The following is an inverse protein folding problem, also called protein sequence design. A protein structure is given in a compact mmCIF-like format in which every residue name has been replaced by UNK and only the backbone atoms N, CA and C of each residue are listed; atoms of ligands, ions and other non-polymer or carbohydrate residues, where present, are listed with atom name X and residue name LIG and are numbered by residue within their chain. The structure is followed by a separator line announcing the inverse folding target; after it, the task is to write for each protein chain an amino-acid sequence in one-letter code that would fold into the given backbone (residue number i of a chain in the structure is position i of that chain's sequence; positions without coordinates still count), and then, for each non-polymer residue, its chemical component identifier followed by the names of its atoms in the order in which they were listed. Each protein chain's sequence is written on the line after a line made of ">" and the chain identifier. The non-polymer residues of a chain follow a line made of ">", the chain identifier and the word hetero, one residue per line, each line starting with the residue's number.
data_IF_062671619245
#
_entry.id   IF_062671619245
#
_cell.length_a   1.000
_cell.length_b   1.000
_cell.length_c   1.000
_cell.angle_alpha   90.00
_cell.angle_beta   90.00
_cell.angle_gamma   90.00
#
_symmetry.space_group_name_H-M   'P 1'
#
loop_
_entity.id
_entity.type
_entity.pdbx_description
1 polymer ?
#
# COMPACT_ATOMS: atom_id res chain seq x y z
N UNK A 1 -4.46 10.33 10.49
CA UNK A 1 -4.58 8.43 10.91
C UNK A 1 -5.85 8.59 11.04
N UNK A 2 -6.19 7.10 10.40
CA UNK A 2 -8.17 7.13 10.52
C UNK A 2 -8.02 5.56 10.98
N UNK A 3 -9.07 5.65 11.56
CA UNK A 3 -9.45 3.90 11.94
C UNK A 3 -10.59 3.14 10.88
N UNK A 4 -9.58 1.79 10.55
CA UNK A 4 -10.18 1.45 9.33
C UNK A 4 -10.99 -0.22 10.02
N UNK A 5 -11.83 -0.51 9.24
CA UNK A 5 -12.40 -1.50 9.78
C UNK A 5 -12.19 -2.76 8.37
N UNK A 6 -11.48 -4.11 9.23
CA UNK A 6 -10.82 -4.94 8.96
C UNK A 6 -11.80 -6.13 8.34
N UNK A 7 -11.84 -6.22 7.08
CA UNK A 7 -12.73 -7.36 6.76
C UNK A 7 -11.86 -8.76 5.91
N UNK A 8 -11.23 -9.53 7.36
CA UNK A 8 -10.43 -10.93 6.81
C UNK A 8 -11.26 -11.90 5.31
N UNK A 9 -10.83 -12.02 4.55
CA UNK A 9 -11.18 -12.65 3.47
C UNK A 9 -10.65 -14.66 3.96
N UNK A 10 -11.99 -14.86 4.24
CA UNK A 10 -11.31 -16.48 4.30
C UNK A 10 -10.96 -17.53 3.30
N UNK A 11 -10.83 -17.24 2.00
CA UNK A 11 -9.99 -17.56 0.62
C UNK A 11 -9.16 -16.78 0.48
N UNK A 12 -7.95 -17.58 0.19
CA UNK A 12 -6.68 -17.00 -0.09
C UNK A 12 -6.32 -16.62 -1.03
N UNK A 13 -7.56 -16.14 -1.95
CA UNK A 13 -6.79 -16.02 -2.88
C UNK A 13 -5.45 -15.40 -3.34
N UNK A 14 -5.08 -15.64 -4.26
CA UNK A 14 -3.79 -14.62 -4.83
C UNK A 14 -3.75 -14.15 -6.24
N UNK A 15 -2.93 -13.52 -5.96
CA UNK A 15 -2.88 -11.26 -7.26
C UNK A 15 -1.31 -11.76 -7.45
N UNK A 16 -1.17 -11.82 -8.91
CA UNK A 16 -0.32 -11.66 -9.40
C UNK A 16 0.71 -10.11 -9.71
N UNK A 17 1.31 -9.16 -8.82
CA UNK A 17 1.34 -7.80 -8.88
C UNK A 17 2.67 -8.22 -10.05
N UNK A 18 1.97 -7.41 -10.67
CA UNK A 18 3.48 -6.79 -12.18
C UNK A 18 4.15 -5.69 -11.56
N UNK A 19 5.37 -5.81 -11.60
CA UNK A 19 6.78 -4.59 -11.06
C UNK A 19 6.83 -3.93 -12.25
N UNK A 20 7.47 -2.80 -11.91
CA UNK A 20 8.33 -2.09 -13.02
C UNK A 20 9.30 -2.64 -14.10
N UNK A 21 10.03 -3.16 -13.47
CA UNK A 21 10.83 -3.65 -14.86
C UNK A 21 10.33 -5.02 -14.74
N UNK A 22 9.22 -5.56 -15.03
CA UNK A 22 8.49 -6.52 -16.08
C UNK A 22 8.34 -7.66 -15.04
N UNK A 23 8.83 -7.96 -14.13
CA UNK A 23 9.02 -9.06 -13.34
C UNK A 23 7.35 -9.42 -12.05
N UNK A 24 6.93 -10.36 -12.13
CA UNK A 24 5.85 -10.89 -11.28
C UNK A 24 6.37 -10.92 -9.91
N UNK A 25 5.56 -10.82 -8.94
CA UNK A 25 5.60 -10.96 -7.97
C UNK A 25 4.20 -11.47 -7.49
N UNK A 26 4.03 -12.62 -6.10
CA UNK A 26 2.91 -13.37 -6.10
C UNK A 26 2.45 -12.49 -4.41
N UNK A 27 1.19 -12.16 -4.25
CA UNK A 27 0.78 -11.83 -3.19
C UNK A 27 -0.85 -12.67 -2.65
N UNK A 28 -1.14 -12.43 -1.48
CA UNK A 28 -1.97 -12.97 -1.09
C UNK A 28 -3.28 -12.09 -0.46
N UNK A 29 -4.66 -12.37 -1.02
CA UNK A 29 -5.52 -10.89 -0.55
C UNK A 29 -5.61 -11.34 0.65
N UNK A 30 -5.37 -10.79 1.46
CA UNK A 30 -5.41 -11.17 3.40
C UNK A 30 -6.75 -10.06 3.25
N UNK A 31 -6.96 -8.97 3.70
CA UNK A 31 -8.28 -8.40 4.22
C UNK A 31 -8.54 -7.29 3.30
N UNK A 32 -9.75 -6.91 3.31
CA UNK A 32 -10.27 -5.30 2.95
C UNK A 32 -10.33 -4.48 3.63
N UNK A 33 -9.61 -3.35 3.89
CA UNK A 33 -9.94 -2.46 4.92
C UNK A 33 -10.73 -0.71 4.21
N UNK A 34 -11.71 -0.80 5.31
CA UNK A 34 -13.05 0.08 4.44
C UNK A 34 -12.69 1.23 6.01
N UNK A 35 -12.69 2.41 5.36
CA UNK A 35 -12.48 3.61 6.52
C UNK A 35 -13.06 4.76 5.62
N UNK A 36 -13.09 5.83 6.29
CA UNK A 36 -13.71 6.96 5.84
C UNK A 36 -12.27 8.12 5.89
N UNK A 37 -12.06 8.68 4.93
CA UNK A 37 -11.04 9.83 4.41
C UNK A 37 -11.58 11.20 3.95
N UNK A 38 -11.46 12.46 4.77
CA UNK A 38 -11.59 13.69 4.29
C UNK A 38 -13.21 13.37 3.46
N UNK A 39 -13.99 12.98 4.57
CA UNK A 39 -15.43 12.28 4.46
C UNK A 39 -16.08 11.24 3.11
N UNK A 40 -15.31 11.06 2.54
CA UNK A 40 -15.37 10.38 1.82
C UNK A 40 -15.18 8.27 1.90
N UNK A 41 -16.04 7.38 1.74
CA UNK A 41 -15.73 6.33 2.11
C UNK A 41 -14.33 5.64 1.05
N UNK A 42 -13.85 4.95 1.85
CA UNK A 42 -12.63 4.24 1.00
C UNK A 42 -12.78 2.89 1.55
N UNK A 43 -12.55 2.01 0.52
CA UNK A 43 -11.12 0.57 0.30
C UNK A 43 -10.41 0.22 0.03
N UNK A 44 -9.04 -0.24 0.07
CA UNK A 44 -8.55 -0.51 -0.47
C UNK A 44 -8.11 -2.28 0.46
N UNK A 45 -6.88 -3.02 -0.58
CA UNK A 45 -6.90 -4.38 -0.14
C UNK A 45 -5.15 -4.45 0.01
N UNK A 46 -5.74 -5.38 1.81
CA UNK A 46 -4.43 -5.64 1.95
C UNK A 46 -3.79 -6.61 1.86
N UNK A 47 -2.29 -6.74 1.58
CA UNK A 47 -1.92 -8.14 0.82
C UNK A 47 -0.39 -8.49 1.56
N UNK A 48 -0.58 -9.86 1.63
CA UNK A 48 0.55 -10.74 2.53
C UNK A 48 1.46 -10.90 1.37
N UNK A 49 3.05 -10.79 1.05
CA UNK A 49 3.80 -11.41 0.30
C UNK A 49 3.87 -12.92 0.42
N UNK A 50 3.67 -13.64 -0.47
CA UNK A 50 4.04 -15.49 -0.82
C UNK A 50 5.11 -15.45 -0.24
N UNK A 51 6.43 -14.74 -0.67
CA UNK A 51 7.77 -15.01 -0.87
C UNK A 51 7.85 -14.51 0.91
N UNK A 52 7.74 -13.77 1.28
CA UNK A 52 8.02 -13.26 2.57
C UNK A 52 7.04 -13.71 3.88
N UNK A 53 6.72 -14.87 3.39
CA UNK A 53 5.37 -15.65 4.11
C UNK A 53 6.54 -16.68 4.58
N UNK A 54 7.46 -17.14 4.05
CA UNK A 54 8.52 -18.26 3.87
C UNK A 54 9.41 -17.92 5.17
N UNK A 55 9.49 -16.56 5.29
CA UNK A 55 10.69 -15.94 6.53
C UNK A 55 10.13 -15.97 7.82
N UNK A 56 10.38 -16.46 9.02
CA UNK A 56 9.90 -16.11 9.96
C UNK A 56 9.56 -14.65 10.70
N UNK A 57 10.50 -14.19 10.13
CA UNK A 57 10.90 -12.86 9.97
C UNK A 57 9.84 -11.86 9.89
N UNK A 58 9.11 -12.52 8.83
CA UNK A 58 8.24 -11.67 8.31
C UNK A 58 7.05 -12.28 8.27
N UNK A 59 6.76 -12.59 9.30
CA UNK A 59 5.45 -13.90 8.83
C UNK A 59 4.20 -13.06 9.38
N UNK A 60 4.49 -11.84 9.98
CA UNK A 60 3.49 -11.07 10.66
C UNK A 60 3.34 -9.47 9.68
N UNK A 61 3.95 -9.63 8.27
CA UNK A 61 4.48 -8.63 7.18
C UNK A 61 3.43 -8.50 6.45
N UNK A 62 2.44 -7.35 6.43
CA UNK A 62 1.56 -7.06 5.36
C UNK A 62 1.66 -6.08 4.58
N UNK A 63 1.45 -5.37 3.56
CA UNK A 63 1.81 -4.82 2.17
C UNK A 63 0.31 -4.30 2.01
N UNK A 64 0.38 -2.62 2.03
CA UNK A 64 -0.64 -1.72 1.12
C UNK A 64 -0.15 -1.05 0.38
N UNK A 65 -0.35 -1.28 -1.16
CA UNK A 65 0.06 -0.55 -1.73
C UNK A 65 -0.88 0.25 -2.51
N UNK A 66 -0.76 1.13 -2.71
CA UNK A 66 -1.84 2.30 -3.35
C UNK A 66 -1.73 3.51 -4.21
N UNK A 67 -3.01 4.09 -4.71
CA UNK A 67 -2.68 5.36 -5.37
C UNK A 67 -3.65 6.24 -4.85
N UNK A 68 -3.44 7.58 -5.42
CA UNK A 68 -4.03 8.33 -4.85
C UNK A 68 -4.16 9.84 -5.34
N UNK A 69 -4.95 10.51 -5.67
CA UNK A 69 -5.46 12.05 -6.36
C UNK A 69 -4.17 13.08 -6.29
N UNK A 70 -3.15 12.35 -5.50
CA UNK A 70 -1.72 13.21 -5.31
C UNK A 70 -0.76 12.87 -6.20
N UNK A 71 -0.76 11.94 -6.49
CA UNK A 71 0.08 10.86 -7.58
C UNK A 71 0.87 11.62 -8.61
N UNK A 72 1.57 12.14 -9.28
CA UNK A 72 2.33 12.18 -10.42
C UNK A 72 1.83 14.16 -9.84
N UNK A 73 1.63 14.47 -8.69
CA UNK A 73 1.05 15.83 -8.74
C UNK A 73 2.29 15.83 -7.43
N UNK A 74 1.89 15.96 -6.16
CA UNK A 74 2.51 16.44 -4.67
C UNK A 74 3.11 15.01 -4.12
N UNK A 75 3.11 13.59 -4.47
CA UNK A 75 3.48 12.57 -4.58
C UNK A 75 3.82 11.67 -6.13
N UNK A 76 4.87 10.81 -5.72
CA UNK A 76 5.31 9.95 -6.70
C UNK A 76 4.33 9.22 -7.87
N UNK A 77 4.17 9.74 -8.99
CA UNK A 77 2.90 9.08 -9.84
C UNK A 77 2.89 7.37 -9.76
N UNK A 78 3.61 6.83 -9.21
CA UNK A 78 3.68 4.98 -9.46
C UNK A 78 3.06 4.64 -8.10
N UNK A 79 2.53 5.41 -7.80
CA UNK A 79 1.51 5.71 -6.21
C UNK A 79 3.25 4.87 -4.68
N UNK A 80 2.20 4.50 -3.78
CA UNK A 80 3.17 4.23 -2.32
C UNK A 80 2.63 3.48 -1.84
N UNK A 81 3.32 3.01 -0.91
CA UNK A 81 3.54 1.83 0.07
C UNK A 81 3.05 2.11 1.48
N UNK A 82 2.38 1.09 2.34
CA UNK A 82 2.72 1.07 3.69
C UNK A 82 3.21 -0.30 4.14
N UNK A 83 3.67 -0.06 4.86
CA UNK A 83 3.98 -1.75 5.65
C UNK A 83 3.53 -1.69 7.27
N UNK A 84 2.67 -2.69 7.44
CA UNK A 84 1.81 -2.79 8.43
C UNK A 84 2.27 -4.34 8.99
N UNK A 85 2.28 -4.85 10.50
CA UNK A 85 2.21 -5.73 11.12
C UNK A 85 0.74 -6.41 11.56
N UNK A 86 0.62 -7.60 11.21
CA UNK A 86 -1.02 -8.37 11.38
C UNK A 86 -1.20 -8.00 13.19
N UNK A 87 0.00 -7.74 13.68
CA UNK A 87 -0.31 -7.47 15.29
C UNK A 87 -0.79 -5.97 15.44
N UNK A 88 -0.65 -5.16 14.28
CA UNK A 88 -1.53 -4.16 14.58
C UNK A 88 -2.68 -3.91 14.46
N UNK A 89 -3.65 -5.43 13.91
CA UNK A 89 -4.83 -5.38 13.88
C UNK A 89 -5.19 -5.69 14.97
N UNK A 90 -6.11 -5.06 16.04
CA UNK A 90 -6.95 -5.26 16.89
C UNK A 90 -8.19 -5.71 17.04
N UNK A 91 -8.89 -7.17 16.91
CA UNK A 91 -9.98 -7.45 16.65
C UNK A 91 -10.61 -7.16 14.55
N UNK A 92 -11.31 -6.63 14.96
CA UNK A 92 -11.69 -5.79 13.37
C UNK A 92 -11.33 -4.62 13.17
N UNK A 93 -10.16 -3.87 13.78
CA UNK A 93 -10.44 -2.58 13.70
C UNK A 93 -8.50 -2.39 13.23
N UNK A 94 -8.27 -1.57 12.13
CA UNK A 94 -6.82 -1.20 12.26
C UNK A 94 -6.54 0.72 12.20
N UNK A 95 -5.89 0.81 13.31
CA UNK A 95 -4.98 2.63 13.15
C UNK A 95 -4.34 2.73 11.64
N UNK A 96 -4.78 3.05 10.61
CA UNK A 96 -4.10 3.61 9.78
C UNK A 96 -3.72 4.66 9.75
N UNK A 97 -2.35 4.93 10.00
CA UNK A 97 -1.29 6.35 9.57
C UNK A 97 -0.72 6.48 7.98
N UNK A 98 -1.25 7.79 7.36
CA UNK A 98 -1.02 7.70 6.39
C UNK A 98 0.21 8.28 6.10
N UNK A 99 0.58 9.19 7.20
CA UNK A 99 2.07 9.56 7.24
C UNK A 99 3.06 8.58 7.37
N UNK A 100 2.86 7.39 7.74
CA UNK A 100 3.90 5.72 7.28
C UNK A 100 4.20 5.85 6.03
N UNK A 101 3.28 6.03 5.08
CA UNK A 101 2.85 5.92 3.09
C UNK A 101 5.18 6.41 2.94
N UNK A 102 5.29 5.45 2.04
CA UNK A 102 7.16 5.86 1.36
C UNK A 102 6.83 5.97 -0.18
N UNK A 103 7.41 6.33 -1.11
CA UNK A 103 8.04 5.89 -2.30
C UNK A 103 8.46 4.42 -2.47
N UNK A 104 8.37 3.66 -3.76
CA UNK A 104 8.55 2.86 -4.14
C UNK A 104 10.33 3.16 -4.60
N UNK A 105 11.19 2.39 -4.17
CA UNK A 105 12.43 2.67 -4.67
C UNK A 105 12.61 3.01 -5.68
N UNK A 106 11.96 2.80 -6.80
CA UNK A 106 11.91 2.82 -8.22
C UNK A 106 11.89 3.96 -8.61
N UNK A 107 11.01 5.07 -7.61
CA UNK A 107 10.81 6.87 -7.22
C UNK A 107 12.13 7.36 -7.22
N UNK A 108 13.30 6.64 -6.90
CA UNK A 108 15.05 7.08 -6.82
C UNK A 108 15.90 6.87 -7.72
N UNK A 109 15.47 5.78 -8.32
CA UNK A 109 16.38 4.50 -9.25
C UNK A 109 15.71 4.18 -9.92
N UNK A 110 16.36 3.26 -11.02
CA UNK A 110 16.39 2.20 -11.42
C UNK A 110 16.57 0.45 -11.52
N UNK A 111 16.27 -0.16 -11.84
CA UNK A 111 16.58 -1.66 -11.80
C UNK A 111 15.98 -2.22 -10.21
N UNK A 112 14.75 -1.84 -9.86
CA UNK A 112 14.45 -2.44 -8.87
C UNK A 112 13.07 -2.97 -9.70
N UNK A 113 12.54 -4.11 -8.72
CA UNK A 113 11.44 -5.04 -8.85
C UNK A 113 10.12 -4.31 -7.91
N UNK A 114 10.13 -3.02 -8.22
CA UNK A 114 8.91 -2.11 -7.15
C UNK A 114 7.89 -2.93 -7.77
N UNK A 115 6.58 -3.21 -6.87
CA UNK A 115 5.45 -3.68 -7.06
C UNK A 115 4.76 -2.70 -7.57
N UNK A 116 3.66 -2.59 -8.74
CA UNK A 116 2.28 -1.36 -9.09
C UNK A 116 1.49 -1.94 -8.65
N UNK A 117 0.78 -0.98 -8.01
CA UNK A 117 -0.26 -1.32 -7.16
C UNK A 117 -1.24 -1.54 -7.61
N UNK A 118 -2.11 -2.16 -7.37
CA UNK A 118 -3.60 -2.96 -8.24
C UNK A 118 -4.35 -1.65 -8.59
N UNK A 119 -5.32 -1.71 -9.67
CA UNK A 119 -6.06 -0.82 -10.15
C UNK A 119 -7.15 -0.05 -8.19
N UNK A 120 -7.61 -1.48 -8.08
CA UNK A 120 -8.82 -1.36 -7.60
C UNK A 120 -8.38 -0.99 -6.19
N UNK A 121 -6.96 -0.52 -5.55
CA UNK A 121 -6.25 0.10 -4.73
C UNK A 121 -5.72 1.74 -5.08
N UNK A 122 -7.05 2.10 -5.48
CA UNK A 122 -7.30 3.99 -5.59
C UNK A 122 -8.01 4.12 -4.86
N UNK A 123 -7.34 5.24 -4.14
CA UNK A 123 -8.18 6.29 -3.52
C UNK A 123 -8.40 7.41 -4.30
N UNK A 124 -10.31 7.28 -3.91
CA UNK A 124 -10.70 8.75 -4.73
C UNK A 124 -10.32 10.38 -3.79
N UNK A 125 -9.62 10.32 -2.92
CA UNK A 125 -8.62 11.64 -2.44
C UNK A 125 -7.21 12.15 -2.93
N UNK A 126 -7.10 12.83 -2.49
CA UNK A 126 -5.75 13.25 -2.25
C UNK A 126 -5.04 13.07 -0.78
N UNK A 127 -4.49 12.15 -0.88
CA UNK A 127 -3.43 11.76 0.62
C UNK A 127 -1.95 13.08 0.55
N UNK A 128 -2.25 13.78 1.52
CA UNK A 128 -1.25 15.19 1.27
C UNK A 128 0.09 14.60 2.82
N UNK A 129 -0.67 13.42 3.44
CA UNK A 129 0.57 13.00 4.19
C UNK A 129 1.67 12.11 3.39
N UNK A 130 2.56 11.71 4.13
CA UNK A 130 3.53 10.99 3.88
C UNK A 130 5.22 11.42 3.08
N UNK A 131 5.31 10.47 2.57
CA UNK A 131 6.29 10.79 1.80
C UNK A 131 6.00 11.32 0.03
N UNK A 132 6.53 12.22 -0.28
CA UNK A 132 6.37 13.36 -1.41
C UNK A 132 7.08 12.76 -2.76
N UNK A 133 6.90 13.28 -3.29
CA UNK A 133 7.70 13.40 -4.87
C UNK A 133 8.80 13.44 -4.91
N UNK A 134 10.10 12.41 -4.99
CA UNK A 134 11.25 12.96 -5.00
C UNK A 134 11.67 14.26 -5.81
N UNK A 135 12.52 15.20 -5.15
CA UNK A 135 13.10 16.05 -6.33
C UNK A 135 12.21 17.12 -6.82
N UNK A 136 10.78 16.84 -6.76
CA UNK A 136 9.92 18.04 -6.81
C UNK A 136 9.62 19.46 -5.94
N UNK A 137 9.85 18.49 -4.44
CA UNK A 137 9.67 19.72 -3.65
C UNK A 137 10.73 21.05 -3.50
N UNK A 138 12.18 20.07 -4.54
CA UNK A 138 13.00 20.84 -3.86
C UNK A 138 13.61 22.06 -4.81
N UNK A 139 12.19 22.20 -5.80
CA UNK A 139 12.32 23.21 -7.17
C UNK A 139 11.57 24.37 -6.45
N UNK A 140 10.90 24.38 -5.32
CA UNK A 140 10.06 25.33 -4.73
C UNK A 140 10.49 26.50 -3.94
#
# INVERSE_FOLDING_TARGET
>A
MVNAKVERLENSDTLTMLTVNGKKKQYIKYAYLHFELQGVQQKLMLFQSVRLMRNPLYKNYLFLPFYDESNGNTSYGGGRYIELSSMEIKGEELRLDFNRCFNPYCAYTTGYSCPIPPAENTLTVSVLAGEKAYGKDKEK
#
